data_IF_983794188237
#
_entry.id   IF_983794188237
#
_cell.length_a   1.000
_cell.length_b   1.000
_cell.length_c   1.000
_cell.angle_alpha   90.00
_cell.angle_beta   90.00
_cell.angle_gamma   90.00
#
_symmetry.space_group_name_H-M   'P 1'
#
loop_
_entity.id
_entity.type
_entity.pdbx_description
1 polymer ?
#
# COMPACT_ATOMS: atom_id res chain seq x y z
N UNK A 1 -12.88 0.43 1.34
CA UNK A 1 -12.85 -0.91 0.91
C UNK A 1 -12.12 -2.71 1.92
N UNK A 2 -13.09 -3.31 2.03
CA UNK A 2 -11.79 -4.50 1.64
C UNK A 2 -11.07 -5.39 0.93
N UNK A 3 -9.77 -5.31 1.03
CA UNK A 3 -8.98 -5.82 -0.24
C UNK A 3 -8.26 -7.11 0.61
N UNK A 4 -7.73 -7.57 -0.43
CA UNK A 4 -6.35 -8.54 -0.38
C UNK A 4 -4.88 -7.68 -1.16
N UNK A 5 -3.75 -7.41 -0.33
CA UNK A 5 -3.18 -6.99 -0.79
C UNK A 5 -1.74 -7.49 -0.96
N UNK A 6 -0.94 -7.67 -1.61
CA UNK A 6 0.75 -8.43 -2.28
C UNK A 6 1.21 -7.06 -2.69
N UNK A 7 2.86 -6.87 -1.86
CA UNK A 7 4.09 -5.85 -2.46
C UNK A 7 4.68 -6.59 -3.45
N UNK A 8 4.76 -5.55 -4.51
CA UNK A 8 5.54 -6.02 -5.65
C UNK A 8 7.38 -5.69 -5.36
N UNK A 9 7.43 -4.73 -4.66
CA UNK A 9 8.87 -4.16 -4.42
C UNK A 9 9.18 -4.74 -2.52
N UNK A 10 10.63 -5.51 -2.93
CA UNK A 10 11.14 -5.37 -1.13
C UNK A 10 12.08 -4.38 -1.44
N UNK A 11 11.57 -3.51 -0.14
CA UNK A 11 13.27 -2.40 0.24
C UNK A 11 13.84 -1.64 -1.45
N UNK A 12 12.82 -1.17 -2.19
CA UNK A 12 12.72 -0.55 -3.22
C UNK A 12 12.83 -1.56 -4.41
N UNK A 13 13.31 -2.87 -4.23
CA UNK A 13 13.66 -3.74 -5.39
C UNK A 13 12.53 -4.44 -5.96
N UNK A 14 12.38 -4.66 -7.12
CA UNK A 14 11.39 -5.09 -7.62
C UNK A 14 11.35 -6.59 -6.92
N UNK A 15 10.22 -7.48 -7.26
CA UNK A 15 9.83 -8.52 -6.46
C UNK A 15 9.47 -9.57 -8.20
N UNK A 16 10.43 -10.64 -8.70
CA UNK A 16 9.62 -12.00 -9.40
C UNK A 16 8.58 -11.82 -9.61
N UNK A 17 7.46 -12.23 -10.24
CA UNK A 17 5.72 -12.13 -10.35
C UNK A 17 5.71 -13.59 -9.67
N UNK A 18 6.59 -14.73 -10.50
CA UNK A 18 6.52 -15.90 -9.68
C UNK A 18 6.83 -15.93 -8.43
N UNK A 19 7.27 -15.03 -7.62
CA UNK A 19 7.35 -15.34 -6.28
C UNK A 19 6.04 -14.53 -5.53
N UNK A 20 6.10 -13.11 -6.13
CA UNK A 20 4.87 -12.89 -5.61
C UNK A 20 3.65 -13.56 -5.52
N UNK A 21 3.41 -14.17 -6.33
CA UNK A 21 2.02 -15.47 -6.79
C UNK A 21 2.25 -16.32 -5.23
N UNK A 22 3.13 -16.34 -4.77
CA UNK A 22 3.60 -17.38 -4.20
C UNK A 22 3.30 -16.95 -2.72
N UNK A 23 3.53 -15.46 -2.06
CA UNK A 23 3.33 -15.07 -1.23
C UNK A 23 1.85 -15.11 -0.39
N UNK A 24 1.41 -14.91 0.61
CA UNK A 24 0.21 -14.86 1.23
C UNK A 24 0.06 -13.00 1.29
N UNK A 25 -1.37 -12.78 0.47
CA UNK A 25 -1.81 -11.57 0.65
C UNK A 25 -2.34 -10.82 2.00
N UNK A 26 -1.81 -9.70 2.14
CA UNK A 26 -2.30 -9.19 3.41
C UNK A 26 -3.92 -8.39 2.93
N UNK A 27 -4.55 -8.96 3.90
CA UNK A 27 -6.00 -8.36 4.34
C UNK A 27 -6.10 -7.55 4.75
N UNK A 28 -7.06 -6.62 4.75
CA UNK A 28 -7.22 -5.48 5.38
C UNK A 28 -8.33 -4.31 4.75
N UNK A 29 -8.21 -3.71 5.51
CA UNK A 29 -9.37 -2.10 5.13
C UNK A 29 -8.20 -1.41 4.25
N UNK A 30 -8.43 -1.43 2.85
CA UNK A 30 -8.29 -0.01 2.22
C UNK A 30 -8.58 1.32 2.14
N UNK A 31 -7.91 2.30 2.41
CA UNK A 31 -8.18 3.66 2.17
C UNK A 31 -7.22 4.50 1.80
N UNK A 32 -7.62 5.74 0.79
CA UNK A 32 -6.96 5.96 0.15
C UNK A 32 -7.62 7.35 -0.01
N UNK A 33 -6.86 8.33 0.18
CA UNK A 33 -7.35 10.08 0.42
C UNK A 33 -6.04 10.79 1.10
N UNK A 34 -6.56 12.14 1.20
CA UNK A 34 -5.22 13.34 1.06
C UNK A 34 -5.13 13.35 2.72
N UNK A 35 -3.39 13.64 3.12
CA UNK A 35 -3.28 13.61 4.59
C UNK A 35 -1.86 14.37 4.46
N UNK A 36 -1.49 15.36 5.11
CA UNK A 36 -0.50 16.18 5.19
C UNK A 36 0.27 15.34 5.93
N UNK A 37 1.97 15.01 4.94
CA UNK A 37 2.82 14.19 5.35
C UNK A 37 3.78 15.33 6.33
N UNK A 38 4.00 14.67 7.52
CA UNK A 38 4.87 15.92 8.63
C UNK A 38 6.29 15.55 7.80
N UNK A 39 7.03 15.09 7.32
CA UNK A 39 8.17 14.71 6.67
C UNK A 39 8.44 15.69 5.46
N UNK A 40 7.72 15.73 4.70
CA UNK A 40 7.50 17.04 3.38
C UNK A 40 6.94 18.04 3.95
N UNK A 41 6.10 18.39 4.72
CA UNK A 41 4.93 19.77 5.09
C UNK A 41 4.14 20.22 4.16
N UNK A 42 3.83 18.78 3.21
CA UNK A 42 2.29 19.27 2.03
C UNK A 42 1.84 18.01 2.43
N UNK A 43 0.42 18.35 1.64
CA UNK A 43 -0.89 17.26 1.53
C UNK A 43 -0.18 16.26 0.81
N UNK A 44 -0.42 15.04 1.19
CA UNK A 44 0.02 14.17 0.13
C UNK A 44 -1.29 12.91 -0.05
N UNK A 45 -1.58 12.28 -1.42
CA UNK A 45 -2.67 11.09 -1.17
C UNK A 45 -1.83 10.22 -0.56
N UNK A 46 -2.59 9.20 0.38
CA UNK A 46 -1.67 8.34 1.08
C UNK A 46 -2.59 7.20 1.17
N UNK A 47 -1.80 6.06 0.69
CA UNK A 47 -2.88 4.91 0.49
C UNK A 47 -2.35 4.20 2.08
N UNK A 48 -3.20 3.40 3.22
CA UNK A 48 -3.43 2.70 3.66
C UNK A 48 -3.85 1.52 4.31
N UNK A 49 -3.35 0.42 4.88
CA UNK A 49 -4.32 -0.76 5.04
C UNK A 49 -4.41 -1.31 6.57
N UNK A 50 -5.34 -0.91 6.73
CA UNK A 50 -6.08 -1.17 8.71
C UNK A 50 -6.58 -2.24 8.65
N UNK A 51 -5.69 -3.07 9.67
CA UNK A 51 -6.76 -3.63 10.41
C UNK A 51 -7.96 -4.15 10.68
N UNK A 52 -8.84 -4.95 10.08
CA UNK A 52 -10.40 -5.53 10.16
C UNK A 52 -11.50 -5.50 11.24
N UNK A 53 -10.26 -5.10 12.79
CA UNK A 53 -11.24 -5.45 13.98
C UNK A 53 -10.51 -5.03 15.29
N UNK A 54 -9.88 -3.93 14.93
CA UNK A 54 -9.36 -3.40 16.03
C UNK A 54 -10.61 -1.76 16.04
N UNK A 55 -10.74 -1.42 17.28
CA UNK A 55 -11.23 -0.50 17.71
C UNK A 55 -10.76 0.89 17.29
N UNK A 56 -9.55 0.98 17.22
CA UNK A 56 -8.17 2.01 16.94
C UNK A 56 -7.92 1.26 15.86
N UNK A 57 -7.78 2.35 14.19
CA UNK A 57 -7.17 1.63 13.10
C UNK A 57 -5.61 1.40 12.76
N UNK A 58 -5.10 0.31 12.95
CA UNK A 58 -3.61 0.18 12.66
C UNK A 58 -3.63 -0.23 11.59
N UNK A 59 -2.33 0.16 11.57
CA UNK A 59 -1.89 -0.14 9.90
C UNK A 59 -0.63 -1.44 9.56
N UNK A 60 -1.33 -2.24 8.89
CA UNK A 60 -0.84 -3.72 8.97
C UNK A 60 0.44 -4.02 7.97
N UNK A 61 0.81 -2.50 6.93
CA UNK A 61 1.66 -2.21 6.17
C UNK A 61 2.48 -0.91 6.58
N UNK A 62 3.37 -0.48 6.11
CA UNK A 62 3.92 0.68 5.82
C UNK A 62 2.64 1.50 5.09
N UNK A 63 2.49 2.67 5.63
CA UNK A 63 1.76 3.36 4.35
C UNK A 63 2.21 3.79 3.40
N UNK A 64 1.56 3.97 2.45
CA UNK A 64 2.54 4.33 0.66
C UNK A 64 1.69 5.84 0.81
N UNK A 65 2.87 6.56 1.00
CA UNK A 65 3.06 8.23 0.83
C UNK A 65 3.09 8.29 -1.00
N UNK A 66 2.20 9.59 -1.63
CA UNK A 66 2.56 9.88 -2.58
C UNK A 66 2.33 9.17 -4.08
N UNK A 67 1.27 8.33 -3.12
CA UNK A 67 0.28 7.21 -3.88
C UNK A 67 -0.24 7.30 -5.01
N UNK A 68 -0.13 6.66 -5.90
CA UNK A 68 -0.48 7.07 -7.02
C UNK A 68 -1.50 5.81 -7.94
N UNK A 69 -2.24 5.84 -8.45
CA UNK A 69 -3.39 4.93 -8.71
C UNK A 69 -2.26 4.58 -10.37
N UNK A 70 -2.22 3.38 -10.75
CA UNK A 70 -1.32 2.78 -11.93
C UNK A 70 -2.54 2.57 -13.18
N UNK A 71 -3.06 1.29 -12.24
CA UNK A 71 -4.09 1.27 -13.38
C UNK A 71 -5.32 0.47 -12.14
N UNK A 72 -6.67 0.27 -12.49
CA UNK A 72 -8.00 -0.43 -12.37
C UNK A 72 -8.66 -1.22 -13.33
N UNK A 73 -8.65 -2.36 -13.21
CA UNK A 73 -9.81 -2.83 -13.91
C UNK A 73 -10.02 -4.41 -13.44
N UNK A 74 -11.19 -4.58 -13.41
CA UNK A 74 -12.16 -5.93 -13.20
C UNK A 74 -11.74 -6.28 -11.40
N UNK A 75 -12.20 -5.25 -10.83
CA UNK A 75 -11.66 -5.56 -8.94
C UNK A 75 -10.40 -5.87 -8.55
N UNK A 76 -9.59 -5.25 -9.68
CA UNK A 76 -7.98 -5.07 -9.21
C UNK A 76 -7.53 -4.12 -9.07
N UNK A 77 -6.63 -3.35 -9.08
CA UNK A 77 -5.59 -2.18 -9.29
C UNK A 77 -4.21 -1.92 -8.83
N UNK A 78 -3.42 -1.16 -9.42
CA UNK A 78 -2.28 -1.25 -8.74
C UNK A 78 -2.00 0.10 -8.43
N UNK A 79 -1.56 0.51 -7.12
CA UNK A 79 -1.03 1.69 -6.30
C UNK A 79 0.62 1.94 -6.62
N UNK A 80 0.98 2.70 -6.56
CA UNK A 80 2.66 2.99 -6.38
C UNK A 80 2.76 4.07 -5.28
N UNK A 81 4.12 4.20 -5.26
CA UNK A 81 4.34 5.61 -4.07
C UNK A 81 5.59 5.18 -3.20
N UNK A 82 5.60 5.32 -2.62
CA UNK A 82 7.03 5.46 -0.89
C UNK A 82 6.06 5.02 -0.02
N UNK A 83 6.72 3.91 0.37
CA UNK A 83 6.75 3.29 1.81
C UNK A 83 8.22 4.13 2.62
N UNK A 84 7.90 4.62 3.77
CA UNK A 84 8.85 4.77 4.86
C UNK A 84 9.26 3.57 5.80
N UNK A 85 10.40 2.91 6.03
CA UNK A 85 10.80 2.40 7.25
C UNK A 85 12.16 2.73 7.93
N UNK A 86 11.58 3.29 8.77
CA UNK A 86 13.10 3.98 10.08
C UNK A 86 12.95 5.34 9.15
N UNK A 87 14.09 5.10 8.88
CA UNK A 87 14.88 6.63 8.12
C UNK A 87 15.01 6.35 6.49
N UNK A 88 14.46 5.66 5.92
CA UNK A 88 14.62 5.06 4.79
C UNK A 88 13.38 4.98 3.64
N UNK A 89 13.00 5.69 2.99
CA UNK A 89 12.25 5.94 1.62
C UNK A 89 12.54 4.98 0.70
N UNK A 90 11.57 3.83 0.63
CA UNK A 90 11.31 2.76 -0.87
C UNK A 90 10.67 3.39 -1.61
N UNK A 91 10.34 2.85 -2.76
CA UNK A 91 9.61 2.97 -3.65
C UNK A 91 8.56 1.65 -3.47
N UNK A 92 8.12 1.52 -3.69
CA UNK A 92 6.56 0.34 -3.75
C UNK A 92 5.76 0.70 -4.42
N UNK A 93 4.91 -1.21 -4.79
CA UNK A 93 3.66 -0.67 -5.52
C UNK A 93 2.66 -1.98 -4.71
N UNK A 94 1.62 -1.75 -4.93
CA UNK A 94 0.96 -2.59 -3.86
C UNK A 94 0.09 -2.95 -5.42
N UNK A 95 -0.31 -4.65 -5.63
CA UNK A 95 -1.54 -4.79 -6.30
C UNK A 95 -2.79 -5.11 -5.43
N UNK A 96 -3.73 -5.03 -5.71
CA UNK A 96 -4.64 -4.95 -4.89
C UNK A 96 -5.68 -5.42 -5.04
N UNK A 97 -6.32 -6.56 -4.39
CA UNK A 97 -7.57 -6.98 -5.03
C UNK A 97 -8.70 -6.96 -4.18
N UNK A 98 -10.15 -6.42 -4.84
CA UNK A 98 -11.19 -6.62 -3.96
C UNK A 98 -11.58 -7.41 -3.76
N UNK A 99 -12.15 -7.84 -2.06
CA UNK A 99 -12.66 -9.16 -1.54
C UNK A 99 -14.20 -8.51 -1.24
#
# INVERSE_FOLDING_TARGET
MYVRVRCLRSKGAVVPMEIVKTLPAVEGRLTVREERDPELGRPVTRARLLERHAGNPVDILPDLSDATLLWAEDGALRLSGIERVGKVAYAQTWAVELT
#
